data_IF_495871894572
#
_entry.id   IF_495871894572
#
_cell.length_a   1.000
_cell.length_b   1.000
_cell.length_c   1.000
_cell.angle_alpha   90.00
_cell.angle_beta   90.00
_cell.angle_gamma   90.00
#
_symmetry.space_group_name_H-M   'P 1'
#
loop_
_entity.id
_entity.type
_entity.pdbx_description
1 polymer ?
#
# COMPACT_ATOMS: atom_id res chain seq x y z
N UNK A 1 -9.64 -31.06 -28.15
CA UNK A 1 -9.97 -32.12 -27.46
C UNK A 1 -8.72 -31.13 -26.15
N UNK A 2 -9.46 -30.84 -25.11
CA UNK A 2 -8.74 -30.42 -24.11
C UNK A 2 -7.89 -31.60 -23.61
N UNK A 3 -6.37 -31.65 -23.95
CA UNK A 3 -5.32 -32.71 -23.31
C UNK A 3 -5.63 -32.57 -21.81
N UNK A 4 -6.05 -32.18 -20.86
CA UNK A 4 -5.48 -31.99 -19.73
C UNK A 4 -7.26 -32.08 -18.89
N UNK A 5 -7.45 -32.85 -17.92
CA UNK A 5 -8.73 -32.74 -17.04
C UNK A 5 -8.96 -31.93 -16.45
N UNK A 6 -10.09 -31.13 -15.97
CA UNK A 6 -10.34 -29.87 -14.97
C UNK A 6 -9.71 -30.00 -13.79
N UNK A 7 -10.17 -30.97 -13.40
CA UNK A 7 -9.41 -31.30 -12.10
C UNK A 7 -7.54 -31.52 -12.13
N UNK A 8 -6.65 -31.90 -13.04
CA UNK A 8 -5.97 -31.87 -12.95
C UNK A 8 -5.24 -30.38 -13.20
N UNK A 9 -6.04 -29.58 -13.75
CA UNK A 9 -5.35 -28.17 -14.18
C UNK A 9 -5.84 -27.58 -13.28
N UNK A 10 -6.73 -27.80 -12.31
CA UNK A 10 -7.15 -26.81 -11.04
C UNK A 10 -6.16 -27.41 -10.33
N UNK A 11 -5.34 -28.43 -9.97
CA UNK A 11 -4.34 -29.00 -9.64
C UNK A 11 -2.77 -28.34 -9.76
N UNK A 12 -2.76 -28.32 -11.03
CA UNK A 12 -1.69 -27.36 -11.63
C UNK A 12 -1.19 -26.18 -11.44
N UNK A 13 -2.55 -25.42 -11.58
CA UNK A 13 -2.56 -23.80 -11.07
C UNK A 13 -2.56 -24.14 -9.45
N UNK A 14 -2.85 -24.41 -8.47
CA UNK A 14 -2.80 -24.71 -7.08
C UNK A 14 -1.49 -25.30 -6.67
N UNK A 15 -0.19 -25.66 -6.95
CA UNK A 15 0.91 -26.31 -7.03
C UNK A 15 1.70 -25.38 -7.48
N UNK A 16 1.37 -24.69 -9.06
CA UNK A 16 2.39 -24.30 -9.03
C UNK A 16 1.91 -22.56 -8.54
N UNK A 17 1.18 -22.32 -8.39
CA UNK A 17 0.75 -21.03 -7.26
C UNK A 17 1.83 -21.54 -6.04
N UNK A 18 1.20 -22.45 -5.29
CA UNK A 18 2.30 -22.69 -4.17
C UNK A 18 4.10 -22.56 -4.10
N UNK A 19 4.62 -23.01 -5.23
CA UNK A 19 5.98 -22.71 -5.49
C UNK A 19 6.52 -21.72 -6.00
N UNK A 20 5.40 -20.72 -6.11
CA UNK A 20 5.57 -19.24 -6.67
C UNK A 20 5.51 -18.61 -5.23
N UNK A 21 4.62 -19.21 -4.52
CA UNK A 21 4.55 -18.13 -3.08
C UNK A 21 5.74 -18.76 -2.07
N UNK A 22 6.65 -19.90 -1.89
CA UNK A 22 7.34 -20.48 -0.93
C UNK A 22 9.06 -19.78 -2.01
N UNK A 23 8.76 -20.03 -3.34
CA UNK A 23 9.94 -18.68 -3.75
C UNK A 23 10.03 -17.42 -3.68
N UNK A 24 9.14 -16.78 -3.75
CA UNK A 24 9.02 -15.27 -3.05
C UNK A 24 9.29 -15.28 -1.60
N UNK A 25 9.23 -16.07 -0.89
CA UNK A 25 9.21 -16.25 0.55
C UNK A 25 10.55 -16.52 0.86
N UNK A 26 11.28 -17.37 0.11
CA UNK A 26 12.84 -17.33 0.42
C UNK A 26 13.71 -16.19 -0.07
N UNK A 27 12.97 -15.56 -0.92
CA UNK A 27 13.48 -14.13 -1.47
C UNK A 27 13.34 -13.18 -0.31
N UNK A 28 12.25 -12.94 0.13
CA UNK A 28 12.30 -11.88 0.84
C UNK A 28 12.85 -12.28 2.36
N UNK A 29 12.90 -13.61 2.68
CA UNK A 29 13.62 -13.95 4.03
C UNK A 29 15.40 -13.76 3.89
N UNK A 30 15.93 -14.30 2.84
CA UNK A 30 16.69 -14.16 2.14
C UNK A 30 17.58 -15.71 2.89
N UNK A 31 16.88 -16.49 2.67
CA UNK A 31 17.16 -17.81 3.38
C UNK A 31 17.75 -18.65 2.13
N UNK A 32 18.68 -19.27 2.46
CA UNK A 32 19.64 -19.81 1.78
C UNK A 32 20.03 -21.21 2.20
N UNK A 33 19.77 -21.82 1.34
CA UNK A 33 19.57 -23.28 2.00
C UNK A 33 21.08 -23.97 0.69
N UNK A 34 21.94 -24.04 1.24
CA UNK A 34 23.05 -24.41 0.27
C UNK A 34 23.08 -24.31 -1.37
N UNK A 35 22.87 -24.53 -2.26
CA UNK A 35 22.85 -24.01 -3.52
C UNK A 35 21.60 -23.49 -4.09
N UNK A 36 20.79 -23.82 -3.37
CA UNK A 36 19.23 -22.98 -3.56
C UNK A 36 19.62 -21.54 -2.62
N UNK A 37 19.56 -20.57 -3.68
CA UNK A 37 19.29 -19.51 -2.71
C UNK A 37 17.94 -18.78 -3.36
N UNK A 38 16.94 -17.89 -2.52
CA UNK A 38 15.86 -17.18 -2.86
C UNK A 38 15.77 -16.56 -4.44
N UNK A 39 16.79 -16.55 -5.17
CA UNK A 39 16.87 -15.74 -6.15
C UNK A 39 16.72 -17.29 -6.75
N UNK A 40 17.46 -18.26 -7.02
CA UNK A 40 17.15 -19.35 -7.71
C UNK A 40 15.45 -20.08 -7.67
N UNK A 41 15.44 -19.96 -6.16
CA UNK A 41 14.04 -20.68 -5.77
C UNK A 41 12.83 -19.97 -6.52
N UNK A 42 12.98 -18.60 -6.73
CA UNK A 42 12.14 -17.34 -7.12
C UNK A 42 11.82 -17.55 -8.91
N UNK A 43 13.24 -18.00 -9.26
CA UNK A 43 13.18 -18.19 -10.97
C UNK A 43 12.44 -19.16 -11.24
N UNK A 44 12.74 -20.45 -10.35
CA UNK A 44 11.76 -21.65 -10.84
C UNK A 44 10.26 -21.70 -10.74
N UNK A 45 9.48 -20.28 -9.80
CA UNK A 45 8.53 -20.49 -9.12
C UNK A 45 7.58 -19.32 -10.57
N UNK A 46 8.30 -18.61 -10.85
CA UNK A 46 8.39 -17.78 -12.11
C UNK A 46 8.00 -18.01 -13.05
N UNK A 47 8.90 -19.16 -13.59
CA UNK A 47 8.99 -20.10 -14.63
C UNK A 47 8.12 -20.92 -14.53
N UNK A 48 7.57 -22.03 -13.58
CA UNK A 48 6.47 -22.52 -13.64
C UNK A 48 5.10 -21.80 -13.44
N UNK A 49 5.35 -20.69 -13.41
CA UNK A 49 3.46 -19.88 -13.39
C UNK A 49 3.47 -19.80 -15.25
N UNK A 50 4.54 -18.94 -15.55
CA UNK A 50 4.53 -18.68 -16.90
C UNK A 50 4.10 -20.09 -18.18
N UNK A 51 4.54 -20.63 -17.06
CA UNK A 51 4.19 -22.17 -18.35
C UNK A 51 2.63 -22.57 -17.89
N UNK A 52 2.32 -22.83 -16.98
CA UNK A 52 0.86 -22.45 -16.91
C UNK A 52 -0.36 -21.68 -17.04
N UNK A 53 0.27 -20.68 -17.43
CA UNK A 53 -0.57 -19.78 -17.87
C UNK A 53 -0.10 -19.78 -19.35
N UNK A 54 0.79 -20.32 -20.08
CA UNK A 54 0.60 -21.21 -21.58
C UNK A 54 0.00 -22.03 -21.65
N UNK A 55 -0.02 -22.94 -20.57
CA UNK A 55 -1.20 -23.96 -20.77
C UNK A 55 -2.62 -23.48 -20.39
N UNK A 56 -3.09 -22.41 -20.00
CA UNK A 56 -4.35 -22.06 -19.48
C UNK A 56 -5.02 -21.10 -20.97
N UNK A 57 -4.28 -20.90 -21.53
CA UNK A 57 -4.61 -20.36 -23.06
C UNK A 57 -5.71 -21.57 -24.18
N UNK A 58 -5.08 -22.50 -23.57
CA UNK A 58 -5.66 -23.37 -24.39
C UNK A 58 -6.95 -24.65 -24.05
N UNK A 59 -7.09 -23.51 -22.69
CA UNK A 59 -8.12 -24.41 -22.13
C UNK A 59 -9.50 -24.04 -22.93
N UNK A 60 -10.85 -24.97 -23.13
CA UNK A 60 -12.18 -24.10 -23.62
C UNK A 60 -12.39 -23.29 -22.98
N UNK A 61 -13.07 -22.27 -23.14
CA UNK A 61 -14.21 -21.66 -22.32
C UNK A 61 -15.34 -22.11 -21.71
N UNK A 62 -15.27 -22.51 -20.17
CA UNK A 62 -16.60 -23.13 -19.76
C UNK A 62 -17.48 -22.63 -20.55
N UNK A 63 -18.60 -23.41 -20.88
CA UNK A 63 -20.32 -22.87 -21.54
C UNK A 63 -20.52 -22.26 -19.73
N UNK A 64 -21.16 -21.77 -19.23
CA UNK A 64 -22.06 -21.29 -18.48
C UNK A 64 -23.18 -22.09 -18.45
N UNK A 65 -23.74 -22.96 -16.98
CA UNK A 65 -24.85 -23.11 -16.75
C UNK A 65 -26.35 -23.06 -17.48
N UNK A 66 -27.31 -22.92 -18.41
CA UNK A 66 -28.28 -21.85 -18.69
C UNK A 66 -29.15 -21.88 -17.58
N UNK A 67 -29.14 -21.32 -16.72
CA UNK A 67 -29.63 -20.99 -15.56
C UNK A 67 -31.33 -20.62 -15.90
N UNK A 68 -31.43 -20.67 -17.40
CA UNK A 68 -32.73 -19.78 -17.91
C UNK A 68 -33.62 -21.30 -18.32
N UNK A 69 -33.22 -22.72 -17.82
CA UNK A 69 -33.34 -23.72 -18.08
C UNK A 69 -34.69 -23.88 -17.00
N UNK A 70 -33.70 -23.65 -15.64
CA UNK A 70 -34.39 -23.90 -14.05
C UNK A 70 -34.81 -22.77 -13.96
N UNK A 71 -34.66 -21.32 -13.73
CA UNK A 71 -35.27 -20.46 -13.41
C UNK A 71 -36.32 -19.43 -15.19
N UNK A 72 -36.92 -19.11 -15.26
CA UNK A 72 -38.11 -18.72 -16.33
C UNK A 72 -37.45 -17.63 -16.54
N UNK A 73 -38.34 -17.21 -14.75
CA UNK A 73 -38.33 -15.70 -14.42
C UNK A 73 -37.65 -14.65 -14.54
N UNK A 74 -36.00 -15.11 -14.84
CA UNK A 74 -34.38 -14.16 -15.46
C UNK A 74 -34.65 -13.99 -16.53
N UNK A 75 -35.46 -15.08 -17.32
CA UNK A 75 -35.17 -14.66 -18.95
C UNK A 75 -36.02 -13.15 -18.97
N UNK A 76 -36.94 -12.95 -18.07
CA UNK A 76 -37.96 -11.96 -18.45
C UNK A 76 -37.31 -10.44 -18.71
N UNK A 77 -35.81 -10.34 -18.17
CA UNK A 77 -34.87 -8.74 -18.02
C UNK A 77 -34.13 -8.89 -19.37
N UNK A 78 -34.50 -9.70 -20.58
CA UNK A 78 -33.38 -9.46 -21.87
C UNK A 78 -34.61 -9.29 -22.98
N UNK A 79 -34.89 -8.00 -23.04
CA UNK A 79 -35.58 -6.96 -24.29
C UNK A 79 -35.42 -7.70 -25.76
N UNK A 80 -36.49 -8.72 -25.81
CA UNK A 80 -36.95 -8.96 -27.27
C UNK A 80 -38.15 -8.80 -27.61
N UNK A 81 -38.27 -8.07 -29.08
CA UNK A 81 -39.38 -7.25 -29.25
C UNK A 81 -40.17 -8.12 -29.20
N UNK A 82 -42.11 -7.31 -29.41
CA UNK A 82 -43.42 -7.71 -30.26
C UNK A 82 -44.27 -8.20 -29.00
N UNK A 83 -45.10 -8.00 -29.22
CA UNK A 83 -46.59 -6.95 -29.74
C UNK A 83 -47.53 -6.54 -29.10
N UNK A 84 -48.23 -5.45 -29.48
CA UNK A 84 -49.47 -4.57 -29.07
C UNK A 84 -50.73 -5.84 -28.79
N UNK A 85 -51.07 -5.74 -27.44
CA UNK A 85 -52.57 -6.16 -27.29
C UNK A 85 -53.48 -5.15 -26.68
N UNK A 86 -54.45 -4.84 -27.01
CA UNK A 86 -54.93 -3.60 -26.64
C UNK A 86 -56.37 -4.27 -25.60
N UNK A 87 -56.26 -3.80 -24.84
CA UNK A 87 -58.10 -3.83 -24.06
C UNK A 87 -58.38 -2.81 -22.97
N UNK A 88 -59.27 -2.90 -23.01
CA UNK A 88 -60.41 -1.53 -22.97
C UNK A 88 -60.19 -1.45 -21.37
N UNK A 89 -60.69 0.19 -20.55
CA UNK A 89 -60.72 -0.15 -19.32
C UNK A 89 -61.91 -0.05 -18.56
N UNK A 90 -62.67 -1.43 -18.11
CA UNK A 90 -63.15 -1.55 -16.81
C UNK A 90 -62.86 -2.55 -16.06
N UNK A 91 -63.06 -2.28 -14.74
CA UNK A 91 -62.16 -3.44 -14.03
C UNK A 91 -61.42 -3.70 -13.09
N UNK A 92 -60.82 -2.52 -13.38
CA UNK A 92 -59.51 -3.11 -12.80
C UNK A 92 -59.27 -2.94 -11.38
N UNK A 93 -60.31 -2.02 -10.69
CA UNK A 93 -60.49 -1.69 -9.08
C UNK A 93 -61.34 -2.80 -8.30
N UNK A 94 -61.83 -3.72 -8.65
CA UNK A 94 -62.80 -4.89 -8.57
C UNK A 94 -61.88 -5.70 -8.41
N UNK A 95 -60.96 -5.86 -9.33
CA UNK A 95 -59.64 -7.24 -9.65
C UNK A 95 -59.08 -7.23 -8.87
N UNK A 96 -58.48 -6.09 -8.56
CA UNK A 96 -57.55 -6.01 -8.02
C UNK A 96 -57.59 -6.60 -6.31
N UNK A 97 -59.01 -5.88 -5.64
CA UNK A 97 -59.00 -6.17 -4.45
C UNK A 97 -59.39 -7.74 -4.15
N UNK A 98 -60.33 -8.28 -5.57
CA UNK A 98 -60.44 -9.53 -5.49
C UNK A 98 -58.98 -10.71 -6.07
N UNK A 99 -58.14 -10.08 -6.50
CA UNK A 99 -56.87 -10.33 -6.65
C UNK A 99 -55.76 -10.13 -5.12
N UNK A 100 -56.14 -9.22 -4.65
CA UNK A 100 -55.67 -9.31 -3.51
C UNK A 100 -55.99 -10.29 -2.28
N UNK A 101 -57.85 -10.20 -2.56
CA UNK A 101 -57.89 -11.54 -1.23
C UNK A 101 -57.59 -12.91 -1.79
N UNK A 102 -57.81 -13.00 -2.99
CA UNK A 102 -57.83 -14.00 -3.34
C UNK A 102 -55.69 -14.81 -2.85
N UNK A 103 -54.54 -13.69 -2.94
CA UNK A 103 -53.85 -13.68 -2.43
C UNK A 103 -53.69 -14.31 -1.56
N UNK A 104 -54.59 -13.40 -0.53
CA UNK A 104 -54.62 -13.43 0.89
C UNK A 104 -54.86 -14.75 1.75
N UNK A 105 -55.91 -15.10 0.53
CA UNK A 105 -56.51 -16.45 0.45
C UNK A 105 -56.17 -18.42 -0.04
N UNK A 106 -55.46 -17.38 -1.03
CA UNK A 106 -54.76 -18.59 -2.03
C UNK A 106 -52.98 -18.80 -1.08
N UNK A 107 -52.75 -17.70 -1.34
CA UNK A 107 -51.31 -17.79 0.03
C UNK A 107 -52.10 -17.91 1.27
N UNK A 108 -52.18 -19.47 1.45
CA UNK A 108 -51.96 -19.18 3.47
C UNK A 108 -51.10 -18.53 3.89
N UNK A 109 -51.24 -17.85 4.36
CA UNK A 109 -50.40 -16.83 5.55
C UNK A 109 -49.96 -18.54 6.44
N UNK A 110 -49.38 -19.31 6.16
CA UNK A 110 -49.03 -20.60 6.96
C UNK A 110 -48.32 -20.00 8.07
N UNK A 111 -48.54 -20.66 9.37
CA UNK A 111 -48.04 -19.98 10.91
C UNK A 111 -46.42 -19.95 10.47
N UNK A 112 -46.01 -20.87 9.49
CA UNK A 112 -44.71 -21.18 8.63
C UNK A 112 -44.32 -19.76 7.75
N UNK A 113 -44.71 -19.44 7.17
CA UNK A 113 -44.77 -18.26 6.22
C UNK A 113 -44.48 -16.73 7.16
N UNK A 114 -45.29 -16.89 8.34
CA UNK A 114 -45.07 -16.10 9.16
C UNK A 114 -44.15 -16.22 9.63
N UNK A 115 -43.64 -16.68 10.37
CA UNK A 115 -42.48 -17.50 10.87
C UNK A 115 -40.82 -17.56 10.26
N UNK A 116 -40.55 -17.43 9.47
CA UNK A 116 -39.67 -17.70 8.47
C UNK A 116 -39.93 -16.23 7.70
N UNK A 117 -40.53 -15.28 7.74
CA UNK A 117 -40.76 -14.07 7.72
C UNK A 117 -40.37 -12.98 8.82
N UNK A 118 -40.79 -13.35 9.98
CA UNK A 118 -40.61 -12.89 11.39
C UNK A 118 -38.58 -13.22 11.26
N UNK A 119 -38.57 -15.03 10.92
CA UNK A 119 -36.94 -14.59 10.98
C UNK A 119 -36.10 -14.62 10.03
N UNK A 120 -36.23 -14.18 9.00
CA UNK A 120 -35.58 -13.45 8.13
C UNK A 120 -35.25 -12.16 8.32
N UNK A 121 -36.75 -11.07 9.16
CA UNK A 121 -36.33 -10.27 9.85
C UNK A 121 -35.25 -9.80 11.31
N UNK A 122 -35.60 -10.77 11.81
CA UNK A 122 -34.52 -10.93 13.05
C UNK A 122 -33.13 -11.04 12.38
N UNK A 123 -32.75 -11.96 11.40
CA UNK A 123 -31.43 -12.08 10.61
C UNK A 123 -31.20 -11.30 10.58
N UNK A 124 -31.94 -10.28 9.54
CA UNK A 124 -30.95 -9.01 9.24
C UNK A 124 -31.35 -8.21 9.80
N UNK A 125 -32.13 -7.78 10.96
CA UNK A 125 -31.51 -6.99 12.04
C UNK A 125 -30.40 -7.43 12.77
N UNK A 126 -29.53 -9.19 12.84
CA UNK A 126 -28.34 -9.29 13.75
C UNK A 126 -27.59 -9.26 12.62
N UNK A 127 -27.57 -8.84 10.97
CA UNK A 127 -26.61 -9.04 10.44
C UNK A 127 -26.15 -7.37 10.30
N UNK A 128 -27.08 -6.28 10.22
CA UNK A 128 -27.33 -5.31 10.29
C UNK A 128 -26.65 -4.64 11.62
N UNK A 129 -26.89 -5.18 12.64
CA UNK A 129 -26.20 -5.42 14.14
C UNK A 129 -24.99 -5.32 14.05
N UNK A 130 -24.20 -6.63 13.10
CA UNK A 130 -22.87 -6.77 13.00
C UNK A 130 -22.05 -6.07 12.12
N UNK A 131 -23.17 -5.45 11.31
CA UNK A 131 -22.33 -4.29 9.98
C UNK A 131 -21.66 -2.74 10.90
N UNK A 132 -22.43 -2.53 11.90
CA UNK A 132 -21.80 -1.36 12.63
C UNK A 132 -20.52 -1.18 13.26
N UNK A 133 -20.24 -2.46 13.91
CA UNK A 133 -19.17 -2.17 14.69
C UNK A 133 -18.01 -2.55 13.72
N UNK A 134 -18.50 -3.61 12.09
CA UNK A 134 -17.40 -3.77 11.29
C UNK A 134 -16.89 -1.99 10.30
N UNK A 135 -18.08 -1.44 10.12
CA UNK A 135 -17.56 -0.14 9.47
C UNK A 135 -17.04 0.85 10.51
N UNK A 136 -17.14 0.74 11.66
CA UNK A 136 -15.95 1.25 12.75
C UNK A 136 -15.05 0.90 13.00
N UNK A 137 -14.44 -0.51 13.00
CA UNK A 137 -13.70 -1.02 12.83
C UNK A 137 -12.69 -0.66 11.27
N UNK A 138 -13.33 -0.84 10.63
CA UNK A 138 -12.27 -0.43 9.13
C UNK A 138 -12.11 1.00 8.83
N UNK A 139 -12.86 2.06 9.89
CA UNK A 139 -12.78 3.45 9.88
C UNK A 139 -11.48 3.57 11.04
N UNK A 140 -11.45 2.90 11.77
CA UNK A 140 -10.33 2.62 12.82
C UNK A 140 -9.05 2.22 12.15
N UNK A 141 -9.22 1.42 10.95
CA UNK A 141 -7.65 0.56 10.97
C UNK A 141 -7.43 1.38 9.50
N UNK A 142 -7.97 1.83 8.56
CA UNK A 142 -8.28 3.23 8.07
C UNK A 142 -7.36 4.47 8.94
N UNK A 143 -7.74 4.86 9.83
CA UNK A 143 -6.96 5.90 10.31
C UNK A 143 -5.48 5.45 11.36
N UNK A 144 -5.70 4.06 11.44
CA UNK A 144 -4.50 3.46 12.12
C UNK A 144 -3.30 3.12 10.93
N UNK A 145 -3.58 3.01 9.73
CA UNK A 145 -2.65 3.07 8.35
C UNK A 145 -2.23 4.61 8.28
N UNK A 146 -2.44 5.27 8.36
CA UNK A 146 -3.04 6.76 7.98
C UNK A 146 -1.65 7.17 9.21
N UNK A 147 -1.98 7.05 10.57
CA UNK A 147 -0.84 7.31 11.16
C UNK A 147 0.05 6.73 11.26
N UNK A 148 0.39 5.66 11.21
CA UNK A 148 1.61 4.87 10.58
C UNK A 148 2.20 5.52 9.45
N UNK A 149 1.70 6.08 8.55
CA UNK A 149 2.53 6.76 7.25
C UNK A 149 2.85 8.13 7.37
N UNK A 150 2.07 8.88 8.84
CA UNK A 150 2.60 9.87 9.24
C UNK A 150 3.58 9.66 10.16
N UNK A 151 4.04 8.81 10.63
CA UNK A 151 4.81 8.35 11.60
C UNK A 151 6.17 7.99 11.11
N UNK A 152 5.78 7.12 9.96
CA UNK A 152 6.96 6.59 9.37
C UNK A 152 7.70 7.76 8.58
N UNK A 153 6.91 8.97 8.02
CA UNK A 153 7.11 10.21 7.40
C UNK A 153 8.10 10.87 8.71
N UNK A 154 7.84 11.24 9.94
CA UNK A 154 8.22 12.05 11.08
C UNK A 154 9.76 11.07 11.44
N UNK A 155 9.70 9.45 11.26
CA UNK A 155 11.17 9.09 11.32
C UNK A 155 12.51 9.55 10.37
N UNK A 156 11.55 9.57 9.19
CA UNK A 156 12.64 9.66 8.33
C UNK A 156 12.73 11.11 8.43
N UNK A 157 12.13 12.24 8.86
CA UNK A 157 12.77 13.49 9.16
C UNK A 157 13.59 13.14 10.07
N UNK A 158 13.30 12.59 11.25
CA UNK A 158 14.16 12.82 12.58
C UNK A 158 15.68 12.01 12.12
N UNK A 159 15.84 10.98 11.18
CA UNK A 159 16.79 10.18 10.22
C UNK A 159 17.74 11.34 9.79
N UNK A 160 16.82 12.12 9.20
CA UNK A 160 17.74 13.14 8.21
C UNK A 160 17.85 14.44 9.25
N UNK A 161 17.52 14.57 10.19
CA UNK A 161 18.08 15.92 11.37
C UNK A 161 19.15 15.78 12.03
N UNK A 162 19.43 13.95 12.24
CA UNK A 162 20.43 13.36 12.87
C UNK A 162 21.80 13.31 12.17
N UNK A 163 21.69 13.26 10.68
CA UNK A 163 22.12 13.33 9.60
C UNK A 163 23.01 14.74 9.97
N UNK A 164 22.26 15.82 9.53
CA UNK A 164 22.40 17.14 9.50
C UNK A 164 23.01 17.64 10.80
N UNK A 165 22.57 17.37 11.82
CA UNK A 165 23.37 17.54 12.98
C UNK A 165 24.54 17.27 13.11
N UNK A 166 24.77 15.70 12.63
CA UNK A 166 26.02 15.11 12.72
C UNK A 166 27.30 15.89 11.49
N UNK A 167 26.59 16.14 10.60
CA UNK A 167 27.55 16.96 9.78
C UNK A 167 27.47 18.54 10.02
N UNK A 168 26.71 18.83 10.86
CA UNK A 168 26.87 20.16 11.74
C UNK A 168 28.37 20.40 12.55
N UNK A 169 28.05 18.99 13.36
CA UNK A 169 29.08 19.37 14.36
C UNK A 169 30.21 18.57 13.56
N UNK A 170 30.72 18.05 12.39
CA UNK A 170 31.52 17.80 12.15
C UNK A 170 32.36 19.11 11.23
N UNK A 171 31.49 19.54 11.20
CA UNK A 171 31.57 20.77 10.19
C UNK A 171 31.91 22.17 11.27
N UNK A 172 31.67 22.19 12.42
CA UNK A 172 32.13 23.27 13.69
C UNK A 172 33.34 22.75 14.28
N UNK A 173 33.37 21.57 14.13
CA UNK A 173 35.20 21.00 14.27
C UNK A 173 36.23 21.29 13.69
N UNK A 174 35.90 21.05 12.12
CA UNK A 174 36.72 21.74 11.25
C UNK A 174 36.98 23.15 11.32
N UNK A 175 35.77 24.13 11.35
CA UNK A 175 35.56 25.63 11.74
C UNK A 175 36.53 25.73 13.18
N UNK A 176 36.87 25.24 14.28
CA UNK A 176 37.72 25.32 15.46
C UNK A 176 38.96 25.12 15.12
N UNK A 177 39.36 24.36 14.40
CA UNK A 177 40.37 23.46 13.79
C UNK A 177 41.20 24.68 12.94
N UNK A 178 40.32 25.05 11.52
CA UNK A 178 40.86 25.82 10.94
C UNK A 178 40.88 27.08 11.89
N UNK A 179 40.36 27.96 12.36
CA UNK A 179 39.96 29.06 13.29
C UNK A 179 41.11 28.91 14.50
N UNK A 180 42.18 27.78 14.89
CA UNK A 180 43.07 27.24 16.34
C UNK A 180 44.05 27.49 15.04
N UNK A 181 44.77 26.88 13.88
CA UNK A 181 45.46 27.12 12.95
C UNK A 181 45.85 28.56 12.51
N UNK A 182 44.39 29.55 11.92
CA UNK A 182 44.59 30.82 11.34
C UNK A 182 45.13 31.63 12.99
N UNK A 183 44.74 30.96 14.46
CA UNK A 183 45.10 32.18 15.73
C UNK A 183 46.76 31.71 15.84
N UNK A 184 47.65 30.27 15.20
CA UNK A 184 48.81 30.60 15.16
C UNK A 184 48.95 31.26 14.14
N UNK A 185 49.25 31.18 12.97
CA UNK A 185 49.89 31.96 12.33
C UNK A 185 49.52 33.70 12.31
N UNK A 186 48.59 33.90 13.00
CA UNK A 186 48.17 35.04 13.15
C UNK A 186 49.54 35.55 14.36
N UNK A 187 49.85 34.99 15.62
CA UNK A 187 50.92 34.87 16.54
C UNK A 187 52.00 34.95 16.03
N UNK A 188 52.30 34.22 15.16
CA UNK A 188 53.63 34.25 14.06
C UNK A 188 53.85 36.14 13.58
N UNK A 189 53.28 35.85 12.59
CA UNK A 189 53.01 37.23 11.84
C UNK A 189 52.80 38.58 13.14
N UNK A 190 52.43 38.22 14.54
CA UNK A 190 52.28 39.15 15.43
C UNK A 190 54.09 39.17 15.85
N UNK A 191 54.32 38.29 16.39
CA UNK A 191 55.52 38.18 16.75
C UNK A 191 56.60 38.58 15.77
N UNK A 192 56.38 38.40 14.16
CA UNK A 192 57.40 39.03 13.07
C UNK A 192 57.47 40.26 13.15
N UNK A 193 55.96 40.92 13.26
CA UNK A 193 55.97 42.43 13.35
C UNK A 193 56.24 43.19 14.72
N UNK A 194 56.49 42.64 15.68
CA UNK A 194 56.80 43.19 16.86
C UNK A 194 58.38 42.99 16.99
N UNK A 195 59.29 42.08 16.05
CA UNK A 195 60.54 42.31 16.13
C UNK A 195 60.78 42.91 14.91
N UNK A 196 60.24 43.03 13.75
CA UNK A 196 60.64 43.80 12.68
C UNK A 196 60.35 45.28 13.33
N UNK A 197 59.65 46.27 14.20
CA UNK A 197 59.19 47.36 14.94
C UNK A 197 60.43 47.39 15.75
N UNK A 198 60.90 46.03 16.56
CA UNK A 198 61.89 46.81 17.76
C UNK A 198 63.39 46.77 16.77
N UNK A 199 63.49 46.09 15.90
CA UNK A 199 64.69 46.55 14.53
C UNK A 199 64.61 47.69 13.99
N UNK A 200 63.28 47.89 13.84
CA UNK A 200 63.35 49.19 13.16
C UNK A 200 63.60 51.07 14.17
N UNK A 201 63.33 50.79 15.42
CA UNK A 201 63.15 51.35 17.18
C UNK A 201 64.34 51.28 17.29
N UNK A 202 65.63 50.36 16.89
CA UNK A 202 66.64 50.06 17.57
C UNK A 202 67.74 50.59 16.28
N UNK A 203 67.54 50.86 14.95
CA UNK A 203 68.23 51.06 13.86
C UNK A 203 67.86 53.13 14.07
N UNK A 204 66.58 53.10 14.15
CA UNK A 204 66.49 54.57 14.83
C UNK A 204 66.63 55.26 15.81
N UNK A 205 67.00 54.59 17.00
CA UNK A 205 67.69 55.12 17.84
C UNK A 205 69.33 55.27 18.18
N UNK A 206 70.21 54.03 17.70
CA UNK A 206 71.42 54.21 16.37
C UNK A 206 71.16 55.50 16.12
N UNK A 207 70.45 55.84 14.84
CA UNK A 207 70.40 57.11 14.02
C UNK A 207 70.08 58.43 14.72
N UNK A 208 69.92 58.76 15.48
CA UNK A 208 69.27 59.59 16.75
C UNK A 208 70.83 60.15 17.69
N UNK A 209 71.35 58.41 18.12
CA UNK A 209 72.79 58.74 18.55
C UNK A 209 73.76 58.93 17.91
N UNK A 210 73.51 58.69 16.55
CA UNK A 210 75.15 59.31 16.08
C UNK A 210 74.55 60.31 15.14
N UNK A 211 73.36 60.74 15.40
CA UNK A 211 72.96 62.44 14.69
C UNK A 211 73.47 63.45 16.15
N UNK A 212 72.82 63.31 17.44
CA UNK A 212 73.01 63.47 18.61
C UNK A 212 74.24 64.10 19.18
N UNK A 213 75.16 62.79 18.45
CA UNK A 213 76.84 62.80 19.39
C UNK A 213 77.85 63.34 18.29
N UNK A 214 77.19 64.50 17.11
CA UNK A 214 78.13 65.09 16.32
C UNK A 214 77.91 66.76 17.04
N UNK A 215 77.43 67.49 17.73
CA UNK A 215 77.76 68.42 18.42
C UNK A 215 78.67 68.74 19.40
#
# INVERSE_FOLDING_TARGET
MALLSKKAMNFAYGMGAAVVIIGALFKITHFELGPLTGTLMLSIGLLTEALIFALSAFEPVDKDLDWTLVYPELSNGVKGETKKRVETPSDSQGMLSQKLDAMLKEAKIDGELMSSLGSSIKNFESAAKSIAPTAESMASTKKYSEELTVAAAQMESLNSLYKVQLQSASRNAQINEEVLENNMKLKEQMQSLTTNLSSLNNVYGGMLSAMGNKG
#
